data_IF_885296992954
#
_entry.id   IF_885296992954
#
_cell.length_a   1.000
_cell.length_b   1.000
_cell.length_c   1.000
_cell.angle_alpha   90.00
_cell.angle_beta   90.00
_cell.angle_gamma   90.00
#
_symmetry.space_group_name_H-M   'P 1'
#
loop_
_entity.id
_entity.type
_entity.pdbx_description
1 polymer ?
#
# COMPACT_ATOMS: atom_id res chain seq x y z
N UNK A 1 -8.00 -6.10 7.79
CA UNK A 1 -8.11 -5.99 9.17
C UNK A 1 -7.22 -5.52 10.49
N UNK A 2 -7.14 -4.29 10.29
CA UNK A 2 -5.73 -3.48 11.10
C UNK A 2 -5.89 -3.33 12.56
N UNK A 3 -4.87 -4.10 13.11
CA UNK A 3 -4.69 -4.51 14.38
C UNK A 3 -3.48 -3.75 14.99
N UNK A 4 -4.33 -2.80 15.66
CA UNK A 4 -3.18 -1.93 16.12
C UNK A 4 -2.88 -2.44 17.90
N UNK A 5 -1.85 -3.18 17.34
CA UNK A 5 -0.73 -3.25 19.36
C UNK A 5 -0.15 -2.18 19.57
N UNK A 6 0.00 -2.29 20.77
CA UNK A 6 1.37 -1.59 21.55
C UNK A 6 1.86 -2.38 22.52
N UNK A 7 3.00 -1.67 23.05
CA UNK A 7 3.61 -2.66 23.70
C UNK A 7 4.51 -2.05 24.77
N UNK A 8 4.19 -2.66 25.53
CA UNK A 8 4.91 -1.35 27.61
C UNK A 8 6.23 -2.44 27.79
N UNK A 9 7.18 -1.49 28.42
CA UNK A 9 8.08 -2.25 28.86
C UNK A 9 7.64 -2.84 30.50
N UNK A 10 8.42 -4.13 31.08
CA UNK A 10 8.07 -4.50 31.96
C UNK A 10 9.24 -5.39 33.08
N UNK A 11 9.47 -5.41 34.07
CA UNK A 11 10.75 -5.91 34.74
C UNK A 11 11.37 -6.70 34.21
N UNK A 12 10.65 -7.97 33.35
CA UNK A 12 10.77 -9.42 33.09
C UNK A 12 10.79 -9.08 31.47
N UNK A 13 10.25 -8.20 30.92
CA UNK A 13 10.21 -8.02 29.32
C UNK A 13 9.15 -7.23 28.57
N UNK A 14 8.69 -7.42 27.33
CA UNK A 14 7.60 -6.16 27.03
C UNK A 14 6.43 -7.08 26.67
N UNK A 15 5.02 -6.09 27.45
CA UNK A 15 3.64 -6.45 27.69
C UNK A 15 3.50 -5.76 26.36
N UNK A 16 2.87 -7.18 25.13
CA UNK A 16 2.57 -6.75 24.09
C UNK A 16 0.38 -6.79 24.28
N UNK A 17 0.12 -5.85 24.26
CA UNK A 17 -0.84 -5.51 24.36
C UNK A 17 -1.62 -5.76 22.68
N UNK A 18 -3.05 -6.38 22.84
CA UNK A 18 -3.69 -6.70 21.77
C UNK A 18 -5.22 -6.18 21.39
N UNK A 19 -6.03 -5.65 20.47
CA UNK A 19 -7.46 -5.70 20.56
C UNK A 19 -8.04 -7.19 19.95
N UNK A 20 -7.53 -8.20 19.09
CA UNK A 20 -8.02 -9.15 18.19
C UNK A 20 -7.55 -10.01 18.94
N UNK A 21 -8.75 -11.34 19.42
CA UNK A 21 -8.81 -12.00 19.89
C UNK A 21 -8.20 -13.14 18.76
N UNK A 22 -8.14 -12.84 17.53
CA UNK A 22 -7.65 -14.25 16.45
C UNK A 22 -6.25 -13.99 16.81
N UNK A 23 -5.93 -12.86 16.71
CA UNK A 23 -4.03 -12.32 17.64
C UNK A 23 -3.88 -13.21 18.21
N UNK A 24 -4.84 -13.25 19.44
CA UNK A 24 -4.38 -13.98 20.23
C UNK A 24 -4.12 -15.34 20.01
N UNK A 25 -4.98 -16.22 19.17
CA UNK A 25 -5.07 -17.38 18.92
C UNK A 25 -3.54 -17.72 18.31
N UNK A 26 -3.16 -16.55 17.30
CA UNK A 26 -2.29 -16.93 15.86
C UNK A 26 -0.84 -16.78 16.75
N UNK A 27 -0.55 -16.30 18.18
CA UNK A 27 0.36 -15.66 18.63
C UNK A 27 0.20 -17.01 19.62
N UNK A 28 -0.30 -17.33 20.67
CA UNK A 28 -0.23 -18.89 20.98
C UNK A 28 0.24 -19.74 20.01
N UNK A 29 -0.51 -20.24 19.22
CA UNK A 29 -0.10 -20.98 18.56
C UNK A 29 1.12 -20.70 18.09
N UNK A 30 1.42 -19.79 17.64
CA UNK A 30 3.16 -19.75 17.67
C UNK A 30 4.35 -19.70 18.37
N UNK A 31 4.33 -19.54 20.07
CA UNK A 31 4.57 -19.78 21.28
C UNK A 31 4.36 -21.17 21.21
N UNK A 32 3.37 -21.79 20.84
CA UNK A 32 3.64 -23.48 21.27
C UNK A 32 5.13 -23.98 20.23
N UNK A 33 4.47 -23.76 19.07
CA UNK A 33 5.43 -24.17 18.32
C UNK A 33 7.05 -24.06 18.82
N UNK A 34 6.80 -22.55 19.41
CA UNK A 34 8.69 -21.99 19.84
C UNK A 34 8.90 -23.01 21.12
N UNK A 35 8.18 -23.05 21.48
CA UNK A 35 8.14 -23.80 23.10
C UNK A 35 9.31 -25.44 22.65
N UNK A 36 8.40 -26.07 21.86
CA UNK A 36 8.94 -27.49 21.41
C UNK A 36 10.42 -27.03 20.21
N UNK A 37 10.19 -26.03 19.66
CA UNK A 37 11.18 -26.06 18.75
C UNK A 37 12.53 -25.04 18.25
N UNK A 38 12.04 -24.07 19.48
CA UNK A 38 13.40 -22.67 19.40
C UNK A 38 13.06 -22.71 20.98
N UNK A 39 13.49 -23.65 22.19
CA UNK A 39 13.68 -23.04 23.36
C UNK A 39 12.90 -21.73 24.05
N UNK A 40 11.85 -21.82 23.71
CA UNK A 40 10.56 -20.74 24.02
C UNK A 40 10.87 -19.35 23.96
N UNK A 41 11.95 -19.08 22.99
CA UNK A 41 12.31 -17.99 22.28
C UNK A 41 11.43 -17.73 21.22
N UNK A 42 10.62 -16.44 20.37
CA UNK A 42 9.86 -15.99 19.66
C UNK A 42 10.18 -14.47 19.15
N UNK A 43 10.68 -14.40 18.17
CA UNK A 43 11.29 -13.23 17.67
C UNK A 43 9.94 -12.68 16.66
N UNK A 44 9.63 -11.35 17.23
CA UNK A 44 8.80 -10.67 16.76
C UNK A 44 8.87 -9.11 15.90
N UNK A 45 9.11 -8.82 14.77
CA UNK A 45 9.26 -7.87 14.10
C UNK A 45 7.90 -6.79 14.18
N UNK A 46 7.51 -5.92 14.92
CA UNK A 46 6.71 -5.23 15.05
C UNK A 46 7.00 -3.51 14.12
N UNK A 47 6.02 -3.58 13.25
CA UNK A 47 6.37 -2.65 11.86
C UNK A 47 5.39 -1.73 12.32
N UNK A 48 5.67 -0.33 12.28
CA UNK A 48 4.72 0.31 12.12
C UNK A 48 3.67 0.20 11.64
N UNK A 49 2.42 0.78 11.85
CA UNK A 49 1.28 0.93 11.30
C UNK A 49 1.46 1.48 10.27
N UNK A 50 1.61 0.75 8.77
CA UNK A 50 1.19 1.25 8.01
C UNK A 50 -0.06 1.39 7.34
N UNK A 51 -0.33 2.48 6.32
CA UNK A 51 -1.96 2.45 6.62
C UNK A 51 -2.29 1.67 4.87
N UNK A 52 -1.81 0.46 4.64
CA UNK A 52 -2.42 -0.62 3.36
C UNK A 52 -3.75 0.39 2.80
N UNK A 53 -3.05 0.51 1.82
CA UNK A 53 -3.97 0.78 0.67
C UNK A 53 -5.22 -0.31 -0.21
N UNK A 54 -6.54 -0.06 0.63
CA UNK A 54 -7.51 -0.74 -0.22
C UNK A 54 -6.89 -1.77 -1.32
N UNK A 55 -6.74 -3.65 -1.28
CA UNK A 55 -6.84 -4.46 -2.54
C UNK A 55 -7.83 -4.09 -3.31
N UNK A 56 -8.95 -3.71 -3.17
CA UNK A 56 -9.76 -3.05 -4.11
C UNK A 56 -9.73 -1.59 -5.08
N UNK A 57 -9.13 -0.90 -4.00
CA UNK A 57 -8.69 0.34 -4.92
C UNK A 57 -7.27 0.25 -5.70
N UNK A 58 -6.55 -0.70 -5.46
CA UNK A 58 -5.49 -1.31 -6.37
C UNK A 58 -5.93 -2.23 -7.30
N UNK A 59 -6.82 -3.25 -7.01
CA UNK A 59 -7.48 -3.85 -8.26
C UNK A 59 -7.49 -2.82 -9.39
N UNK A 60 -8.66 -1.33 -8.99
CA UNK A 60 -9.61 -0.95 -9.42
C UNK A 60 -8.66 0.22 -10.27
N UNK A 61 -7.56 0.92 -10.13
CA UNK A 61 -6.51 1.54 -10.29
C UNK A 61 -5.99 0.57 -11.73
N UNK A 62 -5.49 -0.23 -11.33
CA UNK A 62 -4.61 -1.27 -12.53
C UNK A 62 -5.76 -1.73 -13.63
N UNK A 63 -6.92 -2.01 -13.34
CA UNK A 63 -8.15 -2.02 -14.26
C UNK A 63 -7.80 -1.30 -15.22
N UNK A 64 -7.74 -0.11 -14.74
CA UNK A 64 -8.39 1.02 -15.84
C UNK A 64 -6.94 1.66 -16.08
N UNK A 65 -5.68 1.66 -15.71
CA UNK A 65 -4.29 1.19 -16.23
C UNK A 65 -4.33 0.26 -17.71
N UNK A 66 -4.88 -0.77 -17.04
CA UNK A 66 -4.68 -1.43 -18.47
C UNK A 66 -5.66 -1.33 -19.09
N UNK A 67 -6.74 -1.38 -19.07
CA UNK A 67 -7.81 -0.39 -20.12
C UNK A 67 -7.36 0.48 -21.13
N UNK A 68 -6.08 1.67 -20.58
CA UNK A 68 -5.58 2.49 -21.22
C UNK A 68 -4.80 2.05 -21.60
N UNK A 69 -3.95 1.20 -21.29
CA UNK A 69 -2.49 0.33 -22.23
C UNK A 69 -3.69 -0.36 -23.15
N UNK A 70 -4.14 -0.92 -23.52
CA UNK A 70 -5.44 -1.10 -24.11
C UNK A 70 -5.79 -0.03 -25.48
N UNK A 71 -6.40 0.63 -25.14
CA UNK A 71 -6.83 1.53 -26.19
C UNK A 71 -5.43 2.35 -26.85
N UNK A 72 -4.76 2.74 -26.62
CA UNK A 72 -3.49 3.69 -26.54
C UNK A 72 -2.67 3.25 -27.16
N UNK A 73 -2.13 1.53 -26.62
CA UNK A 73 -0.94 0.87 -27.50
C UNK A 73 0.38 1.31 -26.21
N UNK A 74 -0.14 2.08 -25.38
CA UNK A 74 1.22 2.67 -24.38
C UNK A 74 1.70 1.54 -23.25
N UNK A 75 2.84 1.36 -23.01
CA UNK A 75 2.86 0.45 -21.77
C UNK A 75 2.41 0.83 -20.28
N UNK A 76 2.41 0.12 -19.17
CA UNK A 76 1.64 0.25 -18.53
C UNK A 76 2.40 0.74 -17.63
N UNK A 77 3.80 0.89 -17.69
CA UNK A 77 4.73 1.47 -16.77
C UNK A 77 5.03 2.89 -17.51
N UNK A 78 4.75 3.21 -18.26
CA UNK A 78 4.52 4.81 -18.63
C UNK A 78 3.47 5.72 -18.67
N UNK A 79 2.25 4.32 -18.45
CA UNK A 79 1.30 5.64 -18.14
C UNK A 79 0.94 5.30 -16.36
N UNK A 80 1.73 4.34 -15.89
CA UNK A 80 1.66 4.73 -14.43
C UNK A 80 2.52 5.85 -13.99
N UNK A 81 3.45 5.76 -14.65
CA UNK A 81 4.82 6.90 -14.27
C UNK A 81 3.93 8.38 -14.76
N UNK A 82 3.08 8.34 -15.89
CA UNK A 82 2.53 9.37 -16.23
C UNK A 82 1.34 10.03 -15.16
N UNK A 83 0.81 8.79 -14.89
CA UNK A 83 -0.41 9.10 -13.74
C UNK A 83 0.13 9.32 -11.95
N UNK A 84 1.29 8.99 -11.49
CA UNK A 84 2.03 9.85 -10.62
C UNK A 84 2.59 11.03 -10.99
N UNK A 85 3.20 11.51 -11.65
CA UNK A 85 3.37 12.60 -12.05
C UNK A 85 2.29 13.71 -12.09
N UNK A 86 1.22 13.12 -12.59
CA UNK A 86 0.14 13.98 -12.72
C UNK A 86 -0.82 14.24 -11.24
N UNK A 87 -0.54 13.09 -10.36
CA UNK A 87 -1.09 12.82 -9.31
C UNK A 87 -0.69 14.49 -8.04
N UNK A 88 0.69 14.34 -8.57
CA UNK A 88 1.79 15.14 -7.74
C UNK A 88 0.84 16.41 -7.38
N UNK A 89 0.45 16.98 -8.32
CA UNK A 89 -0.46 18.27 -8.43
C UNK A 89 -1.47 18.25 -7.27
N UNK A 90 -1.85 17.37 -6.70
CA UNK A 90 -3.01 17.06 -5.89
C UNK A 90 -2.12 16.10 -4.29
N UNK A 91 -0.93 16.01 -4.12
CA UNK A 91 -0.37 16.41 -2.79
C UNK A 91 0.39 14.48 -3.16
N UNK A 92 0.16 13.88 -4.13
CA UNK A 92 0.76 12.80 -4.03
C UNK A 92 2.54 12.76 -3.85
N UNK A 93 3.10 12.19 -2.92
CA UNK A 93 4.07 12.01 -2.45
C UNK A 93 5.47 11.91 -3.54
N UNK A 94 6.54 13.00 -3.29
CA UNK A 94 7.59 13.24 -4.36
C UNK A 94 8.74 13.45 -3.49
N UNK A 95 9.74 12.67 -4.25
CA UNK A 95 11.48 13.47 -4.35
C UNK A 95 11.41 14.49 -5.40
N UNK A 96 12.81 15.26 -5.00
CA UNK A 96 13.43 16.40 -6.40
C UNK A 96 14.47 15.58 -6.79
N UNK A 97 14.86 14.97 -8.40
CA UNK A 97 15.89 14.33 -8.34
C UNK A 97 17.28 15.50 -8.62
N UNK A 98 18.01 14.73 -7.33
CA UNK A 98 18.77 16.18 -7.55
C UNK A 98 20.06 16.42 -8.76
N UNK A 99 20.08 15.48 -9.48
CA UNK A 99 20.93 15.63 -10.85
C UNK A 99 19.61 16.58 -11.99
N UNK A 100 18.78 16.06 -12.08
CA UNK A 100 17.90 16.21 -12.96
C UNK A 100 16.96 17.88 -12.47
N UNK A 101 17.42 17.76 -11.46
CA UNK A 101 15.83 18.82 -11.50
C UNK A 101 14.32 17.94 -11.08
N UNK A 102 14.17 17.08 -11.37
CA UNK A 102 12.76 16.65 -12.45
C UNK A 102 12.03 16.41 -10.53
N UNK A 103 10.85 16.30 -10.91
CA UNK A 103 9.95 15.67 -9.82
C UNK A 103 10.07 14.04 -10.21
N UNK A 104 10.65 13.15 -8.78
CA UNK A 104 10.35 11.84 -9.19
C UNK A 104 9.28 11.63 -8.08
N UNK A 105 8.06 10.84 -8.53
CA UNK A 105 7.42 10.18 -7.43
C UNK A 105 7.64 9.30 -7.04
N UNK A 106 7.16 9.04 -5.99
CA UNK A 106 7.30 7.50 -4.29
C UNK A 106 6.70 6.42 -5.51
N UNK A 107 7.16 5.44 -4.76
CA UNK A 107 6.72 4.15 -5.62
C UNK A 107 5.00 4.14 -4.93
N UNK A 108 4.05 3.21 -5.66
CA UNK A 108 3.34 2.89 -5.11
C UNK A 108 2.96 1.67 -3.96
N UNK A 109 4.16 0.96 -3.51
CA UNK A 109 4.46 0.75 -2.16
C UNK A 109 4.29 1.89 -1.09
N UNK A 110 4.64 2.57 -1.39
CA UNK A 110 4.92 3.78 -0.54
C UNK A 110 4.14 4.72 -0.37
N UNK A 111 2.76 4.13 -0.97
CA UNK A 111 1.36 4.84 -1.03
C UNK A 111 0.39 4.84 -0.51
N UNK A 112 -0.29 5.46 0.76
CA UNK A 112 -1.70 5.29 1.89
C UNK A 112 -3.03 5.46 0.78
N UNK A 113 -4.16 5.36 1.17
CA UNK A 113 -5.54 4.93 0.68
C UNK A 113 -5.85 6.60 0.10
N UNK A 114 -5.28 7.20 0.39
CA UNK A 114 -5.63 9.15 0.15
C UNK A 114 -5.00 9.19 -0.67
N UNK A 115 -3.58 8.76 -1.28
CA UNK A 115 -2.60 9.24 -2.65
C UNK A 115 -2.87 8.06 -3.62
N UNK A 116 -3.51 7.05 -3.49
CA UNK A 116 -4.29 5.51 -4.04
C UNK A 116 -5.76 6.22 -4.50
N UNK A 117 -6.17 7.57 -3.77
CA UNK A 117 -7.48 8.18 -4.30
C UNK A 117 -7.02 9.51 -5.42
N UNK A 118 -5.94 9.44 -5.25
CA UNK A 118 -5.43 10.68 -6.44
C UNK A 118 -5.24 10.42 -7.55
N UNK A 119 -4.62 9.05 -7.31
CA UNK A 119 -4.30 8.60 -8.36
C UNK A 119 -5.53 7.74 -9.41
N UNK A 120 -6.72 7.56 -8.68
CA UNK A 120 -7.51 6.68 -9.16
C UNK A 120 -8.40 7.77 -10.17
N UNK A 121 -8.95 9.62 -9.33
CA UNK A 121 -9.31 10.24 -9.95
C UNK A 121 -8.14 11.26 -11.00
N UNK A 122 -6.68 10.52 -11.18
CA UNK A 122 -6.40 11.18 -12.39
C UNK A 122 -6.33 10.41 -13.36
N UNK A 123 -6.42 9.05 -13.15
CA UNK A 123 -6.86 7.85 -14.11
C UNK A 123 -8.15 8.01 -14.76
N UNK A 124 -8.90 8.20 -13.76
CA UNK A 124 -10.73 9.07 -14.47
C UNK A 124 -10.36 10.10 -15.39
N UNK A 125 -9.28 11.10 -14.66
CA UNK A 125 -9.78 11.94 -15.59
C UNK A 125 -9.03 12.19 -16.97
N UNK A 126 -7.71 11.10 -17.07
CA UNK A 126 -7.26 10.87 -18.21
C UNK A 126 -8.20 9.86 -19.40
N UNK A 127 -8.87 9.12 -18.62
CA UNK A 127 -9.60 8.45 -19.74
C UNK A 127 -10.72 8.97 -20.28
N UNK A 128 -11.46 10.33 -19.34
CA UNK A 128 -12.25 11.08 -20.33
C UNK A 128 -11.55 12.04 -20.75
N UNK A 129 -10.14 12.48 -20.89
CA UNK A 129 -9.39 13.42 -21.86
C UNK A 129 -9.01 12.44 -23.13
N UNK A 130 -9.26 11.19 -23.03
CA UNK A 130 -8.69 10.25 -24.34
C UNK A 130 -10.04 9.64 -24.99
N UNK A 131 -11.05 10.42 -23.96
CA UNK A 131 -12.39 9.62 -24.69
C UNK A 131 -12.69 7.91 -24.18
N UNK A 132 -11.70 7.49 -23.67
CA UNK A 132 -12.34 6.37 -23.04
C UNK A 132 -13.03 5.93 -22.07
N UNK A 133 -14.13 4.99 -22.59
CA UNK A 133 -15.29 4.85 -21.56
C UNK A 133 -14.91 4.10 -20.70
N UNK A 134 -15.01 3.99 -19.08
CA UNK A 134 -14.65 2.84 -18.24
C UNK A 134 -15.62 1.92 -18.11
N UNK A 135 -14.83 0.61 -17.80
CA UNK A 135 -15.56 -0.37 -18.22
C UNK A 135 -15.31 -0.95 -16.50
N UNK A 136 -16.84 -1.91 -16.29
CA UNK A 136 -16.50 -2.42 -14.63
C UNK A 136 -15.35 -3.25 -14.83
N UNK A 137 -14.67 -2.95 -13.37
CA UNK A 137 -13.43 -3.99 -13.16
C UNK A 137 -14.31 -5.20 -12.50
N UNK A 138 -14.27 -6.30 -13.60
CA UNK A 138 -14.42 -7.85 -12.94
C UNK A 138 -13.36 -8.34 -11.84
#
# INVERSE_FOLDING_TARGET
>A
MKIVCYAEPTENGLLLHYPSVSVKAELLHLWEGAKENYNGYLAVDLKKPYKSRSSEQNRMFWGMVQQIASETGNDLEDIEQALKERACKRGFPYRINKMTGRIKPYSMTECDTVQMGYLIDETIQLCAELGIVIEPIK
#
